data_IF_874558335269
#
_entry.id   IF_874558335269
#
_cell.length_a   1.000
_cell.length_b   1.000
_cell.length_c   1.000
_cell.angle_alpha   90.00
_cell.angle_beta   90.00
_cell.angle_gamma   90.00
#
_symmetry.space_group_name_H-M   'P 1'
#
loop_
_entity.id
_entity.type
_entity.pdbx_description
1 polymer ?
#
# COMPACT_ATOMS: atom_id res chain seq x y z
N UNK A 1 -26.42 -62.80 11.97
CA UNK A 1 -24.86 -62.59 12.50
C UNK A 1 -24.65 -61.65 11.16
N UNK A 2 -24.08 -60.18 11.54
CA UNK A 2 -23.19 -59.52 10.79
C UNK A 2 -22.03 -60.01 10.65
N UNK A 3 -21.33 -59.14 9.24
CA UNK A 3 -19.67 -59.92 9.50
C UNK A 3 -18.83 -58.62 10.27
N UNK A 4 -18.10 -59.11 10.61
CA UNK A 4 -16.97 -58.45 11.03
C UNK A 4 -16.30 -57.61 9.94
N UNK A 5 -15.93 -56.47 10.33
CA UNK A 5 -14.80 -55.03 9.41
C UNK A 5 -13.91 -54.49 10.27
N UNK A 6 -12.67 -55.10 10.56
CA UNK A 6 -11.38 -54.99 11.48
C UNK A 6 -11.24 -53.32 11.02
N UNK A 7 -10.48 -52.53 11.99
CA UNK A 7 -10.24 -51.55 12.32
C UNK A 7 -8.82 -50.80 11.50
N UNK A 8 -8.72 -50.54 10.45
CA UNK A 8 -8.01 -49.67 10.17
C UNK A 8 -7.52 -48.33 10.64
N UNK A 9 -7.12 -48.08 12.00
CA UNK A 9 -6.28 -47.06 12.29
C UNK A 9 -5.36 -46.02 11.40
N UNK A 10 -5.70 -45.10 10.97
CA UNK A 10 -5.19 -44.05 10.06
C UNK A 10 -5.14 -42.79 10.87
N UNK A 11 -3.84 -42.73 11.30
CA UNK A 11 -3.18 -41.65 11.71
C UNK A 11 -3.80 -40.24 12.03
N UNK A 12 -3.96 -39.97 13.43
CA UNK A 12 -3.66 -38.15 13.52
C UNK A 12 -4.33 -37.28 12.71
N UNK A 13 -6.14 -37.06 12.48
CA UNK A 13 -6.44 -35.57 12.05
C UNK A 13 -5.60 -34.64 12.93
N UNK A 14 -4.72 -33.67 12.10
CA UNK A 14 -4.20 -32.64 12.79
C UNK A 14 -5.47 -32.00 13.98
N UNK A 15 -5.15 -31.89 15.09
CA UNK A 15 -6.24 -30.69 16.00
C UNK A 15 -5.69 -29.42 15.87
N UNK A 16 -7.11 -28.73 15.38
CA UNK A 16 -6.71 -27.19 15.26
C UNK A 16 -6.41 -26.64 16.10
N UNK A 17 -6.19 -27.04 17.50
CA UNK A 17 -5.03 -26.35 18.64
C UNK A 17 -3.99 -26.39 18.03
N UNK A 18 -2.80 -26.98 17.62
CA UNK A 18 -1.62 -27.09 17.34
C UNK A 18 -1.51 -26.31 15.26
N UNK A 19 -1.85 -26.53 14.87
CA UNK A 19 -2.01 -25.60 13.76
C UNK A 19 -2.40 -23.82 14.16
N UNK A 20 -3.08 -24.25 14.51
CA UNK A 20 -2.99 -22.45 15.16
C UNK A 20 -2.08 -22.01 16.32
N UNK A 21 -1.72 -22.61 17.07
CA UNK A 21 -0.57 -22.39 17.64
C UNK A 21 0.97 -22.38 17.12
N UNK A 22 1.30 -23.45 15.82
CA UNK A 22 1.68 -23.11 14.82
C UNK A 22 2.10 -22.55 13.54
N UNK A 23 1.00 -21.55 13.30
CA UNK A 23 0.86 -20.35 13.18
C UNK A 23 1.03 -19.20 13.91
N UNK A 24 1.07 -19.15 15.43
CA UNK A 24 1.29 -18.47 15.90
C UNK A 24 3.16 -18.32 16.07
N UNK A 25 3.53 -19.44 15.93
CA UNK A 25 4.83 -19.79 16.18
C UNK A 25 6.05 -19.07 14.74
N UNK A 26 5.41 -18.97 13.65
CA UNK A 26 6.31 -18.08 12.57
C UNK A 26 5.35 -16.85 12.61
N UNK A 27 6.06 -15.93 12.53
CA UNK A 27 5.61 -14.66 11.50
C UNK A 27 5.67 -15.41 9.90
N UNK A 28 4.66 -14.95 9.10
CA UNK A 28 4.48 -15.41 8.01
C UNK A 28 5.82 -14.39 7.23
N UNK A 29 6.81 -14.31 6.44
CA UNK A 29 8.12 -13.52 5.89
C UNK A 29 7.35 -12.60 5.08
N UNK A 30 8.38 -11.67 5.34
CA UNK A 30 8.15 -10.55 4.74
C UNK A 30 7.76 -10.50 3.48
N UNK A 31 6.83 -9.91 2.38
CA UNK A 31 6.82 -10.24 1.36
C UNK A 31 7.24 -8.79 0.47
N UNK A 32 7.97 -8.71 -0.12
CA UNK A 32 8.39 -7.26 -0.92
C UNK A 32 8.28 -7.59 -2.34
N UNK A 33 7.99 -6.58 -3.50
CA UNK A 33 7.90 -6.05 -4.43
C UNK A 33 9.22 -5.95 -5.23
N UNK A 34 10.00 -6.77 -5.49
CA UNK A 34 11.45 -6.63 -6.15
C UNK A 34 11.60 -5.71 -7.55
N UNK A 35 10.78 -5.77 -8.17
CA UNK A 35 10.80 -4.91 -9.40
C UNK A 35 9.45 -4.41 -9.83
N UNK A 36 9.54 -3.40 -9.94
CA UNK A 36 7.31 -2.91 -10.74
C UNK A 36 8.35 -1.19 -11.52
N UNK A 37 7.15 -1.40 -12.65
CA UNK A 37 7.74 -0.07 -13.19
C UNK A 37 6.09 -0.06 -14.14
N UNK A 38 6.01 1.35 -15.26
CA UNK A 38 4.46 1.44 -15.41
C UNK A 38 4.33 0.94 -16.44
N UNK A 39 5.19 0.37 -17.14
CA UNK A 39 4.92 -0.79 -18.49
C UNK A 39 6.43 -1.65 -18.44
N UNK A 40 6.45 -2.64 -19.15
CA UNK A 40 7.84 -3.65 -19.14
C UNK A 40 8.38 -2.78 -20.13
N UNK A 41 9.92 -3.60 -20.28
CA UNK A 41 10.24 -3.43 -21.61
C UNK A 41 10.54 -1.82 -21.55
N UNK A 42 11.04 -1.50 -20.61
CA UNK A 42 11.51 0.12 -20.49
C UNK A 42 10.60 1.29 -20.66
N UNK A 43 9.27 0.76 -20.45
CA UNK A 43 8.33 1.53 -20.55
C UNK A 43 6.95 1.87 -21.68
N UNK A 44 5.99 2.81 -21.60
CA UNK A 44 5.49 3.42 -22.61
C UNK A 44 5.81 4.50 -22.70
N UNK A 45 6.16 5.17 -24.13
CA UNK A 45 6.54 6.23 -24.72
C UNK A 45 5.77 7.58 -24.74
N UNK A 46 6.06 8.58 -24.27
CA UNK A 46 5.41 9.68 -23.99
C UNK A 46 3.89 9.08 -22.82
N UNK A 47 3.95 8.37 -22.34
CA UNK A 47 3.39 7.94 -21.04
C UNK A 47 4.48 7.84 -19.36
N UNK A 48 5.06 6.90 -19.97
CA UNK A 48 5.96 6.78 -18.83
C UNK A 48 6.81 7.80 -18.42
N UNK A 49 7.16 7.99 -17.21
CA UNK A 49 7.68 9.25 -17.12
C UNK A 49 6.93 10.83 -17.07
N UNK A 50 5.58 10.65 -17.76
CA UNK A 50 4.81 11.76 -17.30
C UNK A 50 3.98 12.06 -16.23
N UNK A 51 2.71 12.77 -15.61
CA UNK A 51 2.33 13.23 -15.30
C UNK A 51 1.23 12.11 -15.09
N UNK A 52 0.51 11.59 -16.38
CA UNK A 52 -0.40 10.30 -16.47
C UNK A 52 -0.02 9.18 -15.50
N UNK A 53 0.95 9.06 -15.44
CA UNK A 53 1.72 8.07 -15.03
C UNK A 53 1.74 7.44 -13.55
N UNK A 54 2.07 8.82 -12.50
CA UNK A 54 1.78 9.27 -11.49
C UNK A 54 1.46 8.80 -10.95
N UNK A 55 -0.25 8.97 -11.12
CA UNK A 55 -1.03 8.22 -10.03
C UNK A 55 -1.46 6.71 -10.23
N UNK A 56 -0.81 5.99 -11.05
CA UNK A 56 -0.61 4.54 -11.08
C UNK A 56 0.15 4.43 -10.17
N UNK A 57 1.13 5.20 -10.21
CA UNK A 57 2.46 5.03 -9.39
C UNK A 57 2.29 5.09 -7.47
N UNK A 58 1.36 5.62 -7.27
CA UNK A 58 1.10 6.39 -5.55
C UNK A 58 0.24 5.51 -5.40
N UNK A 59 -0.92 5.34 -6.78
CA UNK A 59 -2.02 4.09 -6.04
C UNK A 59 -1.23 2.76 -5.65
N UNK A 60 -0.10 2.50 -6.43
CA UNK A 60 0.88 1.16 -5.98
C UNK A 60 1.35 0.95 -4.94
N UNK A 61 1.98 2.31 -4.49
CA UNK A 61 2.50 2.25 -3.27
C UNK A 61 1.27 2.35 -2.22
N UNK A 62 0.07 3.10 -2.26
CA UNK A 62 -0.48 2.85 -0.88
C UNK A 62 -1.79 1.60 -0.84
N UNK A 63 -1.44 0.97 -2.32
CA UNK A 63 -2.29 -0.57 -1.91
C UNK A 63 -1.49 -1.41 -1.76
N UNK A 64 -0.09 -1.47 -2.03
CA UNK A 64 0.83 -2.35 -1.91
C UNK A 64 0.79 -2.35 -0.19
N UNK A 65 1.41 -1.41 0.13
CA UNK A 65 1.74 -0.85 2.18
C UNK A 65 0.25 -1.29 2.63
N UNK A 66 -1.16 -0.99 2.22
CA UNK A 66 -2.49 -1.39 2.54
C UNK A 66 -2.34 -3.29 2.91
N UNK A 67 -2.31 -3.29 1.82
CA UNK A 67 -1.51 -4.85 1.53
C UNK A 67 -0.45 -5.81 2.45
N UNK A 68 0.05 -4.57 3.07
CA UNK A 68 1.15 -5.61 3.76
C UNK A 68 2.52 -5.77 3.25
N UNK A 69 2.41 -5.39 2.01
CA UNK A 69 3.82 -5.75 1.41
C UNK A 69 4.78 -4.54 2.16
N UNK A 70 6.50 -4.61 2.58
CA UNK A 70 7.07 -4.07 3.44
C UNK A 70 8.53 -2.97 2.81
N UNK A 71 8.29 -3.90 1.28
CA UNK A 71 9.56 -2.82 0.51
C UNK A 71 8.56 -3.22 -0.89
N UNK A 72 8.58 -2.07 -1.61
CA UNK A 72 8.60 -1.90 -3.30
C UNK A 72 9.79 -1.21 -3.85
N UNK A 73 10.85 -2.00 -5.06
CA UNK A 73 11.18 -1.14 -5.81
C UNK A 73 11.67 -1.05 -6.80
N UNK A 74 10.92 0.63 -6.95
CA UNK A 74 11.16 1.00 -8.14
C UNK A 74 11.87 0.70 -9.25
N UNK A 75 11.73 0.04 -10.60
CA UNK A 75 12.35 -0.19 -12.02
C UNK A 75 12.27 1.53 -12.86
N UNK A 76 13.08 2.46 -12.61
CA UNK A 76 14.45 2.25 -12.33
C UNK A 76 14.62 3.79 -11.66
N UNK A 77 15.50 3.85 -10.87
CA UNK A 77 16.12 4.96 -10.56
C UNK A 77 16.45 6.34 -11.61
N UNK A 78 17.07 5.63 -12.58
CA UNK A 78 17.92 6.21 -13.76
C UNK A 78 17.53 5.45 -14.91
N UNK A 79 17.04 6.11 -16.20
CA UNK A 79 17.22 5.71 -17.58
C UNK A 79 15.95 4.38 -18.30
N UNK A 80 15.84 4.14 -18.80
CA UNK A 80 14.17 4.12 -19.51
C UNK A 80 13.62 5.17 -19.48
N UNK A 81 11.78 5.07 -20.13
CA UNK A 81 10.73 5.85 -19.75
C UNK A 81 10.28 5.68 -18.40
N UNK A 82 9.99 4.96 -18.34
CA UNK A 82 9.57 4.53 -16.57
C UNK A 82 10.42 5.52 -15.79
N UNK A 83 11.55 5.34 -16.02
CA UNK A 83 12.76 6.34 -14.72
C UNK A 83 12.08 7.11 -14.08
N UNK A 84 12.85 7.16 -13.04
CA UNK A 84 12.37 8.50 -11.84
C UNK A 84 13.23 9.45 -12.55
N UNK A 85 14.51 9.43 -12.91
CA UNK A 85 15.47 10.31 -13.39
C UNK A 85 15.17 9.94 -15.39
N UNK A 86 15.39 11.26 -16.62
CA UNK A 86 15.22 11.07 -17.63
C UNK A 86 16.49 10.15 -18.04
N UNK A 87 16.47 9.40 -18.65
CA UNK A 87 18.26 8.92 -19.22
C UNK A 87 18.88 9.67 -19.68
N UNK A 88 19.05 10.80 -20.43
CA UNK A 88 19.66 11.54 -21.09
C UNK A 88 20.49 12.78 -19.99
N UNK A 89 19.14 13.58 -19.45
CA UNK A 89 19.27 14.70 -18.81
C UNK A 89 19.27 14.54 -17.37
N UNK A 90 19.32 13.34 -16.76
CA UNK A 90 18.99 12.61 -15.40
C UNK A 90 17.74 14.29 -14.71
N UNK A 91 17.27 14.68 -15.55
CA UNK A 91 16.40 15.56 -14.36
C UNK A 91 15.20 14.73 -14.38
N UNK A 92 14.68 15.24 -12.76
CA UNK A 92 13.72 14.33 -12.29
C UNK A 92 12.27 14.51 -12.96
N UNK A 93 11.32 13.20 -12.91
CA UNK A 93 9.86 12.78 -13.62
C UNK A 93 9.06 13.52 -12.78
N UNK A 94 7.82 13.26 -13.16
CA UNK A 94 6.81 13.68 -12.20
C UNK A 94 6.60 12.10 -11.09
N UNK A 95 7.15 11.48 -11.21
CA UNK A 95 7.28 10.29 -9.94
C UNK A 95 8.62 9.94 -9.64
N UNK A 96 9.61 10.86 -9.86
CA UNK A 96 10.50 11.22 -8.81
C UNK A 96 10.05 12.21 -7.73
N UNK A 97 9.29 13.14 -7.97
CA UNK A 97 8.80 14.07 -7.09
C UNK A 97 7.36 13.80 -6.07
N UNK A 98 7.15 13.00 -6.82
CA UNK A 98 5.77 11.94 -6.36
C UNK A 98 6.51 10.87 -4.69
N UNK A 99 7.60 10.52 -5.51
CA UNK A 99 7.95 9.44 -4.53
C UNK A 99 9.06 10.25 -3.61
N UNK A 100 9.44 11.59 -3.75
CA UNK A 100 10.18 12.25 -2.70
C UNK A 100 9.17 12.49 -1.39
N UNK A 101 7.76 12.70 -2.08
CA UNK A 101 6.63 13.76 -1.35
C UNK A 101 6.19 12.72 -0.50
N UNK A 102 6.45 10.99 -1.08
CA UNK A 102 5.60 9.85 -0.53
C UNK A 102 6.67 9.98 1.09
N UNK A 103 8.26 9.88 0.47
CA UNK A 103 9.49 9.79 1.52
C UNK A 103 9.22 10.54 2.53
N UNK A 104 8.82 11.56 2.18
CA UNK A 104 8.61 12.96 3.13
C UNK A 104 7.19 12.70 4.00
N UNK A 105 6.33 12.45 3.53
CA UNK A 105 4.88 12.86 4.12
C UNK A 105 4.27 11.28 4.55
N UNK A 106 4.86 10.38 4.27
CA UNK A 106 3.97 9.28 4.92
C UNK A 106 4.67 8.22 5.39
N UNK A 107 4.17 8.16 6.10
CA UNK A 107 4.74 6.99 7.53
C UNK A 107 4.50 5.98 7.45
N UNK A 108 5.02 5.00 8.13
CA UNK A 108 5.35 3.48 7.96
C UNK A 108 3.99 2.70 8.92
N UNK A 109 3.38 3.27 9.97
CA UNK A 109 1.85 2.86 10.47
C UNK A 109 0.96 2.97 9.18
N UNK A 110 0.19 1.72 8.73
CA UNK A 110 -0.92 2.14 7.56
C UNK A 110 -2.26 2.01 8.17
N UNK A 111 -3.15 2.82 8.18
CA UNK A 111 -4.76 2.97 9.05
C UNK A 111 -5.75 2.27 7.39
N UNK A 112 -6.53 1.25 8.01
CA UNK A 112 -7.59 1.07 7.31
C UNK A 112 -8.81 2.58 7.02
N UNK A 113 -9.16 2.64 5.76
CA UNK A 113 -10.42 4.20 5.35
C UNK A 113 -11.06 3.19 4.97
N UNK A 114 -12.35 4.04 5.70
CA UNK A 114 -13.50 3.27 5.35
C UNK A 114 -14.56 4.45 4.35
N UNK A 115 -14.64 4.20 3.05
CA UNK A 115 -15.07 5.31 2.50
C UNK A 115 -16.93 4.53 2.03
N UNK A 116 -17.89 5.87 2.12
CA UNK A 116 -19.35 5.13 1.71
C UNK A 116 -19.15 4.76 1.00
N UNK A 117 -20.23 3.51 0.51
CA UNK A 117 -20.69 2.60 -0.30
C UNK A 117 -20.83 3.68 -1.69
N UNK A 118 -21.38 5.13 -1.62
CA UNK A 118 -21.54 6.01 -3.04
C UNK A 118 -20.73 6.41 -3.26
N UNK A 119 -19.68 6.32 -2.41
CA UNK A 119 -18.04 6.93 -3.30
C UNK A 119 -18.09 6.14 -4.41
N UNK A 120 -17.30 6.89 -5.41
CA UNK A 120 -17.29 6.22 -6.97
C UNK A 120 -16.04 5.35 -6.80
N UNK A 121 -15.80 4.47 -7.82
CA UNK A 121 -14.91 3.71 -8.15
C UNK A 121 -13.49 4.41 -8.36
N UNK A 122 -13.58 5.46 -8.68
CA UNK A 122 -12.19 6.03 -9.72
C UNK A 122 -11.47 7.08 -8.22
N UNK A 123 -12.07 6.95 -6.89
CA UNK A 123 -11.43 7.46 -5.84
C UNK A 123 -10.88 6.57 -5.42
N UNK A 124 -9.64 6.45 -4.73
CA UNK A 124 -8.50 6.17 -4.08
C UNK A 124 -8.07 6.54 -2.86
N UNK A 125 -7.80 6.42 -1.83
CA UNK A 125 -7.67 6.63 -0.71
C UNK A 125 -6.65 5.93 0.03
N UNK A 126 -5.34 6.46 0.77
CA UNK A 126 -5.08 5.80 1.51
C UNK A 126 -4.34 6.64 2.68
N UNK A 127 -4.12 5.78 3.73
CA UNK A 127 -3.91 6.51 5.18
C UNK A 127 -2.98 6.05 6.29
N UNK A 128 -1.40 6.92 6.74
CA UNK A 128 -0.56 6.60 6.88
C UNK A 128 -0.06 7.17 8.01
N UNK A 129 0.72 7.26 9.00
CA UNK A 129 1.07 7.95 9.99
C UNK A 129 1.59 8.95 9.66
N UNK A 130 2.00 10.41 10.39
CA UNK A 130 2.89 10.85 10.12
C UNK A 130 4.78 10.11 10.08
N UNK A 131 5.24 10.79 9.37
CA UNK A 131 6.77 10.13 8.71
C UNK A 131 7.47 10.73 10.00
N UNK A 132 7.74 9.73 10.63
CA UNK A 132 9.42 10.42 12.02
C UNK A 132 10.28 11.86 11.59
N UNK A 133 10.41 12.54 12.49
CA UNK A 133 10.38 13.88 11.74
C UNK A 133 10.27 14.99 10.92
N UNK A 134 9.04 14.60 10.76
CA UNK A 134 8.36 15.24 9.86
C UNK A 134 7.81 16.48 10.83
N UNK A 135 7.55 18.02 10.24
CA UNK A 135 8.01 19.22 11.10
C UNK A 135 6.43 18.85 10.71
N UNK A 136 5.38 18.56 12.38
CA UNK A 136 3.97 18.75 12.10
C UNK A 136 3.14 19.88 12.37
N UNK A 137 4.14 21.47 12.98
CA UNK A 137 3.96 22.44 13.01
C UNK A 137 3.34 22.87 14.90
N UNK A 138 3.98 23.05 15.43
CA UNK A 138 3.67 22.82 17.38
C UNK A 138 2.64 23.17 17.83
N UNK A 139 1.26 22.82 16.76
CA UNK A 139 -0.10 22.31 17.44
C UNK A 139 -0.28 20.71 17.64
N UNK A 140 0.09 20.54 16.12
CA UNK A 140 0.06 18.89 15.94
C UNK A 140 1.15 18.32 16.42
N UNK A 141 2.28 18.42 16.88
CA UNK A 141 3.31 17.82 17.19
C UNK A 141 3.01 16.78 18.75
N UNK A 142 2.33 18.08 19.54
CA UNK A 142 1.33 17.52 20.88
C UNK A 142 0.45 16.27 20.16
N UNK A 143 0.39 15.95 19.31
CA UNK A 143 -0.79 14.89 18.54
C UNK A 143 -0.28 13.89 17.36
N UNK A 144 1.50 13.91 17.64
CA UNK A 144 2.34 13.27 16.82
C UNK A 144 1.44 11.42 16.44
N UNK A 145 1.36 11.01 17.88
CA UNK A 145 0.96 9.80 17.31
C UNK A 145 -0.65 9.91 16.95
N UNK A 146 -1.31 10.88 17.04
CA UNK A 146 -2.55 10.95 16.33
C UNK A 146 -2.61 11.51 14.88
N UNK A 147 -1.37 12.02 14.39
CA UNK A 147 -1.44 12.86 12.89
C UNK A 147 -1.48 11.49 11.74
N UNK A 148 -2.38 12.38 10.81
CA UNK A 148 -2.42 11.06 9.71
C UNK A 148 -2.34 12.07 8.47
N UNK A 149 -1.20 11.10 7.45
CA UNK A 149 -0.83 11.32 6.31
C UNK A 149 -2.25 10.82 4.96
N UNK A 150 -3.28 11.98 4.46
CA UNK A 150 -4.17 11.00 3.45
C UNK A 150 -3.02 11.41 1.84
N UNK A 151 -3.36 10.27 1.44
CA UNK A 151 -2.93 10.25 -0.21
C UNK A 151 -4.13 9.81 -0.95
N UNK A 152 -4.51 10.67 -1.24
CA UNK A 152 -6.16 10.55 -1.99
C UNK A 152 -5.77 10.97 -3.57
N UNK A 153 -6.34 10.13 -4.26
CA UNK A 153 -6.23 10.27 -5.82
C UNK A 153 -7.47 9.70 -6.53
N UNK A 154 -8.03 10.75 -7.24
CA UNK A 154 -9.03 11.08 -7.98
C UNK A 154 -9.16 11.16 -9.15
N UNK A 155 -9.40 9.99 -9.74
CA UNK A 155 -9.03 9.67 -11.41
C UNK A 155 -10.95 10.07 -12.28
N UNK A 156 -11.42 10.39 -11.67
CA UNK A 156 -12.87 11.20 -12.01
C UNK A 156 -12.37 12.13 -12.82
N UNK A 157 -13.45 12.90 -13.75
CA UNK A 157 -13.30 13.89 -14.70
C UNK A 157 -14.04 14.88 -14.00
N UNK A 158 -14.26 14.85 -12.60
CA UNK A 158 -15.04 16.26 -11.71
C UNK A 158 -14.29 16.27 -10.60
N UNK A 159 -14.04 16.89 -9.37
CA UNK A 159 -13.73 17.52 -8.36
C UNK A 159 -14.84 16.62 -7.48
N UNK A 160 -14.31 16.46 -6.39
CA UNK A 160 -14.85 15.73 -5.16
C UNK A 160 -14.83 16.32 -3.97
N UNK A 161 -15.60 16.73 -3.29
CA UNK A 161 -15.56 17.04 -1.69
C UNK A 161 -15.22 15.85 -0.85
N UNK A 162 -14.54 16.27 -0.13
CA UNK A 162 -14.55 15.00 1.04
C UNK A 162 -14.23 15.66 2.70
N UNK A 163 -15.50 14.68 2.70
CA UNK A 163 -15.58 15.59 4.86
C UNK A 163 -15.11 14.11 5.14
N UNK A 164 -14.22 14.66 6.73
CA UNK A 164 -13.34 14.19 7.20
C UNK A 164 -14.22 13.66 8.42
N UNK A 165 -14.20 12.25 8.73
CA UNK A 165 -15.37 12.29 9.79
C UNK A 165 -14.33 11.34 11.24
N UNK A 166 -14.25 11.37 12.50
CA UNK A 166 -14.00 11.00 13.39
C UNK A 166 -14.70 10.00 13.51
N UNK A 167 -13.72 8.27 13.35
CA UNK A 167 -14.37 6.95 13.63
C UNK A 167 -15.60 7.05 15.05
N UNK A 168 -16.31 7.18 14.92
CA UNK A 168 -17.42 6.77 16.09
C UNK A 168 -16.66 5.38 16.96
N UNK A 169 -16.42 5.37 18.15
CA UNK A 169 -16.34 4.76 19.11
C UNK A 169 -16.92 3.30 18.95
N UNK A 170 -18.15 3.65 18.03
CA UNK A 170 -19.35 2.54 17.65
C UNK A 170 -18.77 1.35 16.48
N UNK A 171 -18.50 0.77 16.77
CA UNK A 171 -18.18 -0.75 15.78
C UNK A 171 -16.98 -1.56 16.15
N UNK A 172 -17.77 -2.96 17.35
CA UNK A 172 -16.93 -3.64 17.91
C UNK A 172 -17.66 -4.60 16.43
#
# INVERSE_FOLDING_TARGET
>A
RAPVVESNAREGAPTESKDAENRKLHKAPACWLGETGSAQVGGQPNVSGTWAATPWWLDQLGLLAKEGHEVQCRQTLAGADYGLLTEDSLEPTPDYWASLLWRHTMGTKVYRVALPRTAPRTLRVYCHSAPEGFDLGKRAEAFREAARTFLIINLGQRPIKLLLQRASAESK
#
